data_IF_145547560867
#
_entry.id   IF_145547560867
#
_cell.length_a   1.000
_cell.length_b   1.000
_cell.length_c   1.000
_cell.angle_alpha   90.00
_cell.angle_beta   90.00
_cell.angle_gamma   90.00
#
_symmetry.space_group_name_H-M   'P 1'
#
loop_
_entity.id
_entity.type
_entity.pdbx_description
1 polymer ?
#
# COMPACT_ATOMS: atom_id res chain seq x y z
N UNK A 1 26.38 2.01 -6.88
CA UNK A 1 26.48 1.00 -5.41
C UNK A 1 24.80 0.82 -5.37
N UNK A 2 24.51 -0.52 -4.66
CA UNK A 2 23.07 -0.76 -4.46
C UNK A 2 23.08 -0.20 -3.51
N UNK A 3 21.55 0.41 -3.14
CA UNK A 3 20.69 1.20 -2.36
C UNK A 3 20.51 0.32 -1.39
N UNK A 4 20.48 0.41 -0.44
CA UNK A 4 19.91 -0.64 0.70
C UNK A 4 18.14 -0.19 0.77
N UNK A 5 17.66 1.42 0.76
CA UNK A 5 16.38 1.73 1.16
C UNK A 5 16.03 1.03 -0.64
N UNK A 6 14.84 0.64 -0.28
CA UNK A 6 13.95 1.20 -1.35
C UNK A 6 13.18 1.96 -2.18
N UNK A 7 11.78 1.39 -2.57
CA UNK A 7 10.88 2.41 -2.44
C UNK A 7 9.83 2.46 -1.53
N UNK A 8 9.80 1.12 -0.79
CA UNK A 8 9.29 1.08 0.73
C UNK A 8 9.72 0.59 1.77
N UNK A 9 11.21 0.77 1.98
CA UNK A 9 12.32 0.48 3.39
C UNK A 9 12.88 -0.49 2.65
N UNK A 10 13.49 -0.92 3.59
CA UNK A 10 14.47 -2.04 3.63
C UNK A 10 14.00 -3.10 3.55
N UNK A 11 13.95 -4.50 2.35
CA UNK A 11 13.50 -5.73 2.12
C UNK A 11 14.27 -6.43 2.14
N UNK A 12 13.69 -7.56 2.37
CA UNK A 12 14.48 -8.93 1.88
C UNK A 12 14.05 -10.56 2.59
N UNK A 13 14.67 -11.13 1.94
CA UNK A 13 14.49 -12.84 2.75
C UNK A 13 15.28 -12.74 4.07
N UNK A 14 14.60 -13.08 4.72
CA UNK A 14 15.39 -12.93 6.73
C UNK A 14 15.96 -14.17 6.67
N UNK A 15 17.21 -13.51 7.24
CA UNK A 15 18.50 -14.28 7.83
C UNK A 15 19.25 -14.62 6.48
N UNK A 16 18.53 -14.22 5.11
CA UNK A 16 19.19 -14.30 3.92
C UNK A 16 19.79 -12.47 3.41
N UNK A 17 18.96 -11.96 2.78
CA UNK A 17 19.56 -10.65 2.60
C UNK A 17 18.94 -9.01 3.94
N UNK A 18 17.91 -9.85 4.52
CA UNK A 18 17.56 -9.10 5.74
C UNK A 18 18.06 -9.83 7.00
N UNK A 19 19.21 -9.67 7.35
CA UNK A 19 20.07 -9.89 8.60
C UNK A 19 19.23 -9.11 9.69
N UNK A 20 19.45 -10.09 11.37
CA UNK A 20 19.42 -9.08 12.27
C UNK A 20 20.77 -8.12 12.73
N UNK A 21 21.63 -8.64 12.44
CA UNK A 21 22.72 -7.29 12.24
C UNK A 21 22.43 -6.34 11.74
N UNK A 22 22.15 -6.38 10.22
CA UNK A 22 21.37 -5.21 9.63
C UNK A 22 20.60 -4.43 10.49
N UNK A 23 19.07 -5.10 11.12
CA UNK A 23 18.69 -4.10 11.98
C UNK A 23 19.05 -3.26 12.98
N UNK A 24 20.01 -4.19 13.51
CA UNK A 24 20.27 -3.68 14.54
C UNK A 24 21.35 -2.60 13.56
N UNK A 25 22.12 -2.53 12.79
CA UNK A 25 22.71 -1.24 12.42
C UNK A 25 21.96 -0.70 11.86
N UNK A 26 21.21 -0.86 11.35
CA UNK A 26 19.96 0.21 10.90
C UNK A 26 19.27 1.37 12.07
N UNK A 27 18.98 0.58 12.98
CA UNK A 27 18.63 1.14 14.39
C UNK A 27 19.30 1.87 15.10
N UNK A 28 21.12 1.38 15.07
CA UNK A 28 22.22 2.57 15.65
C UNK A 28 22.26 3.67 14.86
N UNK A 29 22.21 3.77 13.10
CA UNK A 29 21.84 4.74 12.31
C UNK A 29 20.93 5.86 11.94
N UNK A 30 19.65 5.03 12.35
CA UNK A 30 18.87 6.32 12.21
C UNK A 30 18.99 6.66 13.95
N UNK A 31 18.83 6.03 14.75
CA UNK A 31 19.19 6.81 15.99
C UNK A 31 20.52 7.49 16.22
N UNK A 32 21.28 7.84 15.55
CA UNK A 32 22.55 8.62 14.86
C UNK A 32 22.25 9.90 14.30
N UNK A 33 20.79 9.78 13.09
CA UNK A 33 20.54 10.53 12.19
C UNK A 33 19.58 11.58 13.26
N UNK A 34 18.70 10.91 13.97
CA UNK A 34 17.77 11.47 14.89
C UNK A 34 17.99 11.92 15.81
N UNK A 35 19.19 11.81 16.47
CA UNK A 35 19.81 12.44 18.12
C UNK A 35 20.80 13.35 17.87
N UNK A 36 20.91 14.02 16.35
CA UNK A 36 21.97 15.23 16.01
C UNK A 36 21.36 16.62 16.78
N UNK A 37 19.81 16.53 17.13
CA UNK A 37 19.31 17.50 18.03
C UNK A 37 19.30 16.85 19.57
N UNK A 38 20.20 17.96 20.58
CA UNK A 38 19.50 17.62 22.03
C UNK A 38 18.27 17.58 22.59
N UNK A 39 18.20 16.55 22.97
CA UNK A 39 17.14 16.40 24.18
C UNK A 39 17.63 14.13 24.32
N UNK A 40 16.19 13.87 24.76
CA UNK A 40 15.18 12.37 24.81
C UNK A 40 14.37 12.54 23.30
N UNK A 41 15.49 11.37 22.68
CA UNK A 41 14.45 10.67 21.64
C UNK A 41 13.86 9.67 22.00
N UNK A 42 12.52 9.53 21.22
CA UNK A 42 11.79 8.04 21.26
C UNK A 42 11.26 7.49 19.78
N UNK A 43 11.44 6.58 19.69
CA UNK A 43 10.56 5.61 18.38
C UNK A 43 9.52 5.26 18.85
N UNK A 44 8.86 4.82 17.61
CA UNK A 44 7.84 3.86 18.02
C UNK A 44 7.86 2.61 16.68
N UNK A 45 7.76 1.38 17.39
CA UNK A 45 7.83 0.27 16.31
C UNK A 45 6.50 -0.26 16.89
N UNK A 46 6.47 -0.75 15.65
CA UNK A 46 5.07 -1.94 15.10
C UNK A 46 5.56 -2.98 14.29
N UNK A 47 4.76 -3.97 14.26
CA UNK A 47 4.91 -4.99 13.20
C UNK A 47 3.72 -5.89 12.76
N UNK A 48 4.32 -6.72 11.48
CA UNK A 48 2.74 -7.50 11.47
C UNK A 48 3.05 -8.55 12.18
N UNK A 49 2.17 -10.08 11.75
CA UNK A 49 1.91 -11.06 12.00
C UNK A 49 3.28 -12.00 11.69
N UNK A 50 4.34 -11.49 10.90
CA UNK A 50 5.50 -12.54 10.42
C UNK A 50 6.31 -12.76 12.05
N UNK A 51 6.24 -14.47 11.86
CA UNK A 51 7.13 -14.60 12.65
C UNK A 51 8.87 -14.57 13.21
N UNK A 52 9.39 -13.73 12.04
CA UNK A 52 10.47 -12.41 12.12
C UNK A 52 10.02 -11.45 12.78
N UNK A 53 8.91 -10.98 12.80
CA UNK A 53 8.70 -9.65 13.61
C UNK A 53 9.33 -9.81 14.70
N UNK A 54 9.79 -10.21 15.73
CA UNK A 54 9.97 -10.03 16.76
C UNK A 54 11.31 -10.25 17.22
N UNK A 55 12.22 -11.03 16.19
CA UNK A 55 13.36 -10.81 15.97
C UNK A 55 13.71 -9.98 15.43
N UNK A 56 13.66 -9.13 14.16
CA UNK A 56 13.90 -8.02 13.78
C UNK A 56 13.81 -6.94 14.25
N UNK A 57 12.37 -6.39 14.94
CA UNK A 57 12.00 -5.42 16.49
C UNK A 57 13.24 -4.93 17.33
N UNK A 58 13.55 -6.54 18.28
CA UNK A 58 14.56 -6.76 19.10
C UNK A 58 15.85 -6.05 19.12
N UNK A 59 16.28 -6.74 17.11
CA UNK A 59 17.48 -5.94 16.90
C UNK A 59 17.69 -4.49 16.73
N UNK A 60 16.71 -4.46 15.79
CA UNK A 60 16.56 -2.70 15.64
C UNK A 60 16.47 -2.10 17.21
N UNK A 61 15.47 -2.24 18.15
CA UNK A 61 15.53 -1.79 19.37
C UNK A 61 17.08 -1.58 20.13
N UNK A 62 17.27 -2.55 20.24
CA UNK A 62 19.11 -2.73 20.81
C UNK A 62 19.66 -1.54 20.01
N UNK A 63 19.76 -1.26 18.51
CA UNK A 63 20.34 -0.47 17.95
C UNK A 63 20.09 0.74 18.28
N UNK A 64 18.98 1.22 18.18
CA UNK A 64 18.45 2.16 19.08
C UNK A 64 18.57 2.88 20.40
N UNK A 65 18.83 1.57 21.20
CA UNK A 65 18.92 1.63 22.51
C UNK A 65 20.26 2.46 22.53
N UNK A 66 21.15 1.82 21.76
CA UNK A 66 22.50 1.48 21.32
C UNK A 66 23.13 3.02 21.55
N UNK A 67 22.11 3.84 20.41
CA UNK A 67 22.44 5.00 20.25
C UNK A 67 21.90 6.40 21.12
N UNK A 68 21.25 5.64 22.32
CA UNK A 68 20.48 6.52 23.28
C UNK A 68 19.41 7.66 22.91
N UNK A 69 18.83 6.24 22.01
CA UNK A 69 16.68 6.62 21.57
C UNK A 69 16.17 5.78 22.76
N UNK A 70 15.13 6.16 23.12
CA UNK A 70 14.27 5.34 23.93
C UNK A 70 12.66 4.45 22.48
N UNK A 71 12.72 3.76 22.88
CA UNK A 71 12.14 2.80 21.82
C UNK A 71 10.54 2.59 22.73
N UNK A 72 9.30 2.72 22.18
CA UNK A 72 8.08 2.29 22.48
C UNK A 72 7.56 1.11 21.67
N UNK A 73 7.41 -0.08 21.91
CA UNK A 73 6.90 -0.82 21.23
C UNK A 73 4.85 -1.32 20.88
N UNK A 74 4.59 -1.09 19.79
CA UNK A 74 2.86 -1.14 19.89
C UNK A 74 2.69 -2.70 19.69
N UNK A 75 3.43 -3.55 19.30
CA UNK A 75 3.27 -4.93 19.16
C UNK A 75 2.06 -5.28 17.51
N UNK A 76 1.56 -5.63 17.52
CA UNK A 76 1.09 -6.18 15.97
C UNK A 76 0.41 -5.00 15.93
N UNK A 77 0.36 -4.12 14.67
CA UNK A 77 -0.12 -3.08 14.09
C UNK A 77 -0.34 -2.78 12.52
N UNK A 78 -1.31 -2.31 12.18
CA UNK A 78 -1.53 -1.65 11.00
C UNK A 78 -0.44 -0.93 10.92
N UNK A 79 0.45 -1.25 9.44
CA UNK A 79 1.17 0.24 9.05
C UNK A 79 0.66 1.72 9.01
N UNK A 80 -0.84 1.82 8.73
CA UNK A 80 -1.51 3.40 8.96
C UNK A 80 -1.00 3.57 10.55
N UNK A 81 -1.19 2.33 11.43
CA UNK A 81 -1.60 2.96 12.61
C UNK A 81 -0.12 2.97 13.12
N UNK A 82 1.06 3.00 12.83
CA UNK A 82 2.08 3.56 13.15
C UNK A 82 2.37 5.15 12.30
N UNK A 83 2.02 5.37 10.97
CA UNK A 83 2.20 6.81 11.02
C UNK A 83 1.18 7.45 11.79
N UNK A 84 0.37 7.02 11.68
CA UNK A 84 -0.79 8.15 12.40
C UNK A 84 -0.06 8.21 14.22
N UNK A 85 0.43 7.11 15.09
CA UNK A 85 0.84 7.11 16.18
C UNK A 85 1.93 8.13 16.71
N UNK A 86 2.63 8.00 15.71
CA UNK A 86 4.21 8.51 15.13
C UNK A 86 3.89 10.01 15.53
N UNK A 87 2.73 10.47 14.57
CA UNK A 87 2.47 12.34 14.64
C UNK A 87 1.67 12.61 15.71
N UNK A 88 0.88 11.58 16.31
CA UNK A 88 -0.19 11.81 17.77
C UNK A 88 0.23 12.03 18.51
N UNK A 89 1.30 11.03 19.10
CA UNK A 89 1.82 10.91 20.00
C UNK A 89 3.45 11.41 20.42
N UNK A 90 3.48 12.12 19.04
CA UNK A 90 4.62 13.22 19.46
C UNK A 90 6.07 12.35 19.49
N UNK A 91 6.23 10.98 18.89
CA UNK A 91 7.29 10.10 18.36
C UNK A 91 8.68 11.24 17.44
N UNK A 92 9.54 10.95 17.30
CA UNK A 92 10.44 11.41 16.55
C UNK A 92 10.44 10.75 15.12
N UNK A 93 10.72 9.73 15.77
CA UNK A 93 10.13 8.62 14.00
C UNK A 93 8.98 7.45 14.88
N UNK A 94 8.51 6.79 13.32
CA UNK A 94 7.99 5.62 13.62
C UNK A 94 8.46 4.77 12.60
N UNK A 95 8.58 3.30 13.08
CA UNK A 95 9.30 1.99 12.54
C UNK A 95 7.93 1.36 12.37
N UNK A 96 7.76 0.41 11.22
CA UNK A 96 7.35 -0.79 10.90
C UNK A 96 7.84 -1.76 10.44
N UNK A 97 8.00 -3.19 10.88
CA UNK A 97 8.41 -4.28 10.52
C UNK A 97 7.24 -5.05 9.67
N UNK A 98 7.51 -4.56 8.48
CA UNK A 98 6.19 -5.30 7.44
C UNK A 98 7.26 -5.69 5.88
N UNK A 99 6.22 -6.51 5.08
CA UNK A 99 6.90 -6.73 3.80
C UNK A 99 5.58 -6.79 3.21
N UNK A 100 4.74 -5.75 3.77
CA UNK A 100 3.46 -5.60 3.03
C UNK A 100 2.64 -7.15 2.54
N UNK A 101 2.31 -7.52 1.53
CA UNK A 101 1.58 -8.25 0.50
C UNK A 101 2.76 -9.44 0.50
N UNK A 102 4.18 -9.27 0.90
CA UNK A 102 5.15 -10.25 0.18
C UNK A 102 4.50 -11.65 1.11
N UNK A 103 5.09 -13.11 1.02
CA UNK A 103 4.97 -14.08 1.62
C UNK A 103 5.66 -14.39 2.80
N UNK A 104 5.01 -15.31 3.90
CA UNK A 104 6.03 -15.01 4.97
C UNK A 104 7.27 -14.98 5.69
N UNK A 105 8.41 -15.87 4.64
CA UNK A 105 10.11 -15.57 4.67
C UNK A 105 10.20 -14.06 4.75
N UNK A 106 9.89 -13.17 3.83
CA UNK A 106 10.41 -12.31 3.45
C UNK A 106 9.91 -11.15 4.99
N UNK A 107 10.81 -10.26 4.99
CA UNK A 107 10.12 -9.13 6.24
C UNK A 107 10.81 -7.84 5.59
N UNK A 108 10.47 -6.63 6.08
CA UNK A 108 11.00 -5.33 5.75
C UNK A 108 11.05 -4.54 7.23
N UNK A 109 11.74 -3.14 7.19
CA UNK A 109 11.37 -2.17 8.27
C UNK A 109 11.63 -1.04 7.23
N UNK A 110 10.57 -0.01 8.01
CA UNK A 110 9.85 1.21 7.05
C UNK A 110 10.02 2.02 8.56
N UNK A 111 10.71 3.41 7.54
CA UNK A 111 10.39 4.63 8.63
C UNK A 111 9.50 5.24 8.13
N UNK A 112 9.35 6.13 9.46
CA UNK A 112 8.40 7.48 9.20
C UNK A 112 9.02 8.63 9.91
N UNK A 113 8.59 9.75 9.48
CA UNK A 113 9.10 11.08 9.98
C UNK A 113 7.97 11.02 11.38
N UNK A 114 8.45 12.04 12.23
CA UNK A 114 7.47 12.82 13.05
C UNK A 114 6.02 13.22 12.75
N UNK A 115 5.97 13.58 11.72
CA UNK A 115 4.69 13.79 10.96
C UNK A 115 3.93 12.75 10.52
N UNK A 116 4.73 12.00 10.23
CA UNK A 116 3.73 10.13 10.06
C UNK A 116 4.16 9.94 8.55
N UNK A 117 4.99 10.66 7.51
CA UNK A 117 5.18 10.58 6.32
C UNK A 117 6.26 9.61 6.08
N UNK A 118 6.23 8.53 5.20
CA UNK A 118 7.92 7.53 4.73
C UNK A 118 8.65 9.17 4.56
N UNK A 119 9.96 8.38 5.04
CA UNK A 119 11.08 9.14 4.66
C UNK A 119 11.39 9.61 3.85
N UNK A 120 12.10 10.84 3.27
CA UNK A 120 12.72 11.14 2.05
C UNK A 120 13.63 10.72 1.59
N UNK A 121 13.96 10.36 0.26
CA UNK A 121 15.18 9.29 -0.08
C UNK A 121 16.45 9.98 0.35
N UNK A 122 16.34 11.42 0.37
CA UNK A 122 17.70 12.11 0.71
C UNK A 122 18.33 11.68 2.51
N UNK A 123 16.82 11.63 3.41
CA UNK A 123 17.01 10.86 4.92
C UNK A 123 17.37 9.30 5.14
N UNK A 124 16.96 8.73 3.44
CA UNK A 124 17.76 7.26 3.85
C UNK A 124 18.89 6.95 3.34
N UNK A 125 19.27 7.87 2.14
CA UNK A 125 20.71 7.67 1.52
C UNK A 125 21.90 8.56 3.25
N UNK A 126 21.27 9.91 3.93
CA UNK A 126 22.08 9.83 4.79
C UNK A 126 22.00 8.77 6.16
N UNK A 127 20.96 8.02 5.93
CA UNK A 127 20.95 6.67 6.89
C UNK A 127 21.62 5.96 6.82
N UNK A 128 22.09 5.69 5.21
CA UNK A 128 23.13 4.98 4.62
C UNK A 128 24.45 5.06 4.83
N UNK A 129 24.39 6.41 4.68
CA UNK A 129 26.08 6.87 4.70
C UNK A 129 26.60 6.67 6.31
N UNK A 130 25.51 6.49 7.41
CA UNK A 130 26.07 6.38 8.45
C UNK A 130 26.03 5.09 8.74
N UNK A 131 25.14 4.04 8.47
CA UNK A 131 25.65 3.06 8.66
C UNK A 131 26.56 2.11 7.91
N UNK A 132 27.15 2.89 6.90
CA UNK A 132 28.38 2.45 6.26
C UNK A 132 30.01 2.87 7.23
N UNK A 133 29.34 3.75 8.51
CA UNK A 133 30.75 4.12 9.08
C UNK A 133 30.21 4.18 10.52
N UNK A 134 29.73 2.75 10.70
CA UNK A 134 28.84 2.26 12.13
C UNK A 134 29.81 2.53 13.28
N UNK A 135 31.24 2.53 12.75
CA UNK A 135 32.30 2.63 13.85
C UNK A 135 32.19 4.17 14.20
N UNK A 136 32.10 4.58 13.38
CA UNK A 136 31.57 6.55 14.11
C UNK A 136 30.58 6.60 15.23
N UNK A 137 29.61 5.81 15.16
CA UNK A 137 28.60 6.46 15.82
C UNK A 137 28.72 6.73 16.89
N UNK A 138 28.63 7.32 17.91
CA UNK A 138 28.48 7.34 19.06
C UNK A 138 27.90 6.32 20.14
N UNK A 139 28.76 5.99 21.24
CA UNK A 139 27.99 4.90 22.01
C UNK A 139 28.03 5.48 23.59
N UNK A 140 26.63 5.91 24.13
CA UNK A 140 26.17 6.81 25.41
C UNK A 140 26.48 5.61 26.12
N UNK A 141 26.95 5.63 27.13
CA UNK A 141 27.02 4.55 28.45
C UNK A 141 25.96 5.13 29.68
N UNK A 142 25.71 4.48 31.08
CA UNK A 142 25.05 4.68 31.73
C UNK A 142 23.45 5.23 31.79
N UNK A 143 22.86 6.23 32.08
CA UNK A 143 21.91 6.66 32.06
C UNK A 143 21.50 7.41 30.88
N UNK A 144 22.40 7.60 29.56
CA UNK A 144 22.44 7.91 28.23
C UNK A 144 21.83 6.90 27.31
N UNK A 145 22.04 5.68 27.95
CA UNK A 145 21.14 4.42 27.47
C UNK A 145 19.69 4.47 27.01
N UNK A 146 19.02 4.33 25.48
CA UNK A 146 17.81 3.86 25.94
C UNK A 146 16.70 3.08 26.13
N UNK A 147 15.90 3.60 26.80
CA UNK A 147 14.90 2.12 27.14
C UNK A 147 13.80 1.82 26.47
N UNK A 148 13.82 0.00 26.41
CA UNK A 148 12.47 -0.26 25.53
C UNK A 148 11.14 -0.67 26.56
N UNK A 149 10.27 0.11 26.47
CA UNK A 149 8.85 0.29 26.72
C UNK A 149 7.68 -0.37 25.71
N UNK A 150 6.87 -1.45 26.34
CA UNK A 150 5.79 -2.18 25.63
C UNK A 150 4.61 -0.83 25.83
N UNK A 151 3.65 -0.92 24.78
CA UNK A 151 3.03 0.12 24.89
C UNK A 151 1.56 -0.59 23.88
N UNK A 152 1.18 -1.53 24.16
CA UNK A 152 0.01 -2.28 23.74
C UNK A 152 -1.46 -1.17 23.41
N UNK A 153 -1.42 -0.13 24.49
CA UNK A 153 -2.46 0.39 24.22
C UNK A 153 -2.76 1.60 23.49
N UNK A 154 -1.43 1.79 22.39
CA UNK A 154 -1.87 2.64 21.34
C UNK A 154 -2.57 1.75 20.47
N UNK A 155 -2.28 0.45 20.01
CA UNK A 155 -3.28 0.28 19.60
C UNK A 155 -4.72 0.07 18.92
N UNK A 156 -5.28 0.28 20.43
CA UNK A 156 -7.00 1.42 21.07
C UNK A 156 -6.69 2.47 20.67
N UNK A 157 -5.92 3.62 20.64
CA UNK A 157 -5.76 4.76 20.14
C UNK A 157 -5.75 5.05 18.77
N UNK A 158 -5.06 3.86 17.80
CA UNK A 158 -5.44 3.65 16.85
C UNK A 158 -6.78 3.14 15.71
N UNK A 159 -7.25 2.33 16.74
CA UNK A 159 -8.74 1.92 16.62
C UNK A 159 -9.98 2.70 16.71
N UNK A 160 -9.60 3.47 18.09
CA UNK A 160 -10.43 4.57 18.17
C UNK A 160 -10.62 5.77 16.94
N UNK A 161 -9.46 6.01 16.28
CA UNK A 161 -9.26 7.29 15.61
C UNK A 161 -10.36 7.02 14.30
N UNK A 162 -10.01 5.15 13.79
CA UNK A 162 -10.49 4.64 12.76
C UNK A 162 -11.96 4.42 12.97
N UNK A 163 -12.58 4.19 14.08
CA UNK A 163 -13.75 4.52 14.40
C UNK A 163 -14.66 6.17 14.59
N UNK A 164 -13.61 6.78 15.13
CA UNK A 164 -13.97 8.04 14.62
C UNK A 164 -14.20 8.81 13.58
N UNK A 165 -13.88 8.64 12.48
CA UNK A 165 -13.86 8.85 10.95
C UNK A 165 -14.90 8.71 10.41
N UNK A 166 -16.06 7.87 11.15
CA UNK A 166 -17.38 7.39 10.66
C UNK A 166 -18.33 8.22 11.61
N UNK A 167 -19.60 8.59 11.13
CA UNK A 167 -20.56 8.60 12.03
C UNK A 167 -21.49 7.96 11.43
N UNK A 168 -22.60 7.40 12.56
CA UNK A 168 -23.68 6.47 12.61
C UNK A 168 -23.26 4.49 12.50
N UNK A 169 -24.04 4.02 12.40
CA UNK A 169 -23.45 2.01 12.53
C UNK A 169 -23.53 1.64 11.29
N UNK A 170 -23.25 0.42 11.34
CA UNK A 170 -23.37 -0.93 9.97
C UNK A 170 -24.11 -1.92 9.98
N UNK A 171 -25.25 -1.55 11.31
CA UNK A 171 -26.32 -2.48 11.42
C UNK A 171 -27.41 -2.69 10.31
N UNK A 172 -27.62 -4.38 10.49
CA UNK A 172 -28.17 -4.66 9.42
C UNK A 172 -27.24 -5.08 8.14
N UNK A 173 -25.63 -5.00 8.14
CA UNK A 173 -25.42 -5.40 6.76
C UNK A 173 -24.22 -6.74 7.14
N UNK A 174 -24.58 -7.36 6.67
CA UNK A 174 -23.32 -8.73 6.66
C UNK A 174 -22.19 -8.93 5.80
N UNK A 175 -21.09 -8.65 6.60
CA UNK A 175 -19.49 -8.57 5.82
C UNK A 175 -18.65 -9.66 6.36
N UNK A 176 -18.43 -10.18 5.03
CA UNK A 176 -17.06 -11.61 4.62
C UNK A 176 -15.71 -10.36 4.88
N UNK A 177 -14.83 -10.46 6.50
CA UNK A 177 -13.73 -9.86 5.89
C UNK A 177 -12.86 -10.85 6.25
N UNK A 178 -11.52 -10.57 4.93
CA UNK A 178 -10.58 -11.14 5.02
C UNK A 178 -8.83 -10.21 5.95
N UNK A 179 -8.97 -10.42 6.40
CA UNK A 179 -6.97 -10.08 6.83
C UNK A 179 -5.95 -10.69 6.71
N UNK A 180 -5.81 -11.59 5.74
CA UNK A 180 -4.46 -12.08 5.07
C UNK A 180 -3.90 -12.36 6.86
N UNK A 181 -4.61 -13.29 7.58
CA UNK A 181 -4.04 -13.68 9.10
C UNK A 181 -2.71 -12.73 9.18
N UNK A 182 -2.88 -11.32 8.57
CA UNK A 182 -1.84 -10.01 8.97
C UNK A 182 -2.33 -9.21 9.94
N UNK A 183 -1.84 -7.79 9.85
CA UNK A 183 -2.00 -7.06 11.20
C UNK A 183 -3.75 -6.51 11.29
N UNK A 184 -4.38 -6.54 10.74
CA UNK A 184 -5.88 -6.29 10.34
C UNK A 184 -6.51 -7.14 11.28
N UNK A 185 -5.99 -8.74 11.48
CA UNK A 185 -6.61 -9.57 12.37
C UNK A 185 -7.32 -9.08 12.85
N UNK A 186 -6.72 -8.93 14.49
CA UNK A 186 -7.44 -8.17 15.37
C UNK A 186 -8.27 -6.57 15.69
N UNK A 187 -8.52 -5.78 14.27
CA UNK A 187 -9.10 -4.74 13.99
C UNK A 187 -10.27 -4.69 13.31
N UNK A 188 -10.20 -5.31 12.36
CA UNK A 188 -11.45 -4.88 10.76
C UNK A 188 -12.22 -5.86 11.42
N UNK A 189 -12.50 -7.20 11.87
CA UNK A 189 -13.69 -7.89 12.60
C UNK A 189 -14.25 -7.08 13.59
N UNK A 190 -13.81 -6.93 14.74
CA UNK A 190 -13.91 -6.59 15.84
C UNK A 190 -14.37 -4.75 15.81
N UNK A 191 -14.11 -3.75 14.96
CA UNK A 191 -14.30 -2.61 14.46
C UNK A 191 -15.59 -2.73 14.22
N UNK A 192 -15.90 -3.84 12.61
CA UNK A 192 -17.30 -3.72 12.07
C UNK A 192 -18.27 -4.65 13.19
N UNK A 193 -18.00 -5.07 13.92
CA UNK A 193 -18.89 -5.79 14.49
C UNK A 193 -19.22 -4.55 16.04
N UNK A 194 -18.40 -3.54 16.34
CA UNK A 194 -18.45 -2.61 17.57
C UNK A 194 -19.22 -1.29 16.75
N UNK A 195 -19.21 -1.46 15.65
CA UNK A 195 -20.25 -0.45 14.72
C UNK A 195 -21.91 -1.21 14.53
N UNK A 196 -21.65 -2.70 14.30
CA UNK A 196 -23.09 -3.04 14.63
C UNK A 196 -23.44 -4.16 13.68
N UNK A 197 -22.12 -4.16 12.58
CA UNK A 197 -22.31 -5.18 11.52
C UNK A 197 -22.60 -6.87 12.28
N UNK A 198 -22.63 -7.60 11.11
CA UNK A 198 -22.91 -9.26 11.24
C UNK A 198 -21.60 -9.43 10.43
N UNK A 199 -20.08 -9.70 10.93
CA UNK A 199 -19.58 -9.99 10.42
C UNK A 199 -19.09 -11.09 10.72
N UNK A 200 -18.35 -12.29 9.37
CA UNK A 200 -17.80 -13.47 9.50
C UNK A 200 -16.38 -12.85 9.07
N UNK A 201 -15.65 -13.49 9.94
CA UNK A 201 -13.79 -13.16 9.57
C UNK A 201 -13.01 -14.57 9.13
N UNK A 202 -12.45 -14.53 8.15
CA UNK A 202 -11.83 -15.87 7.80
C UNK A 202 -10.31 -15.02 7.14
N UNK A 203 -9.42 -16.13 7.35
CA UNK A 203 -7.81 -15.62 7.44
C UNK A 203 -7.81 -14.45 8.61
N UNK A 204 -8.09 -14.63 9.82
CA UNK A 204 -7.97 -13.53 10.42
C UNK A 204 -7.06 -14.43 12.19
N UNK A 205 -6.80 -15.70 11.43
CA UNK A 205 -6.26 -16.64 12.74
C UNK A 205 -4.70 -16.61 12.58
N UNK A 206 -3.12 -15.67 12.86
CA UNK A 206 -2.09 -15.60 12.31
C UNK A 206 -1.20 -16.78 13.23
N UNK A 207 -0.20 -17.74 12.48
CA UNK A 207 0.16 -18.23 13.25
C UNK A 207 1.65 -17.76 12.77
N UNK A 208 2.49 -16.81 12.28
CA UNK A 208 3.52 -16.24 12.33
C UNK A 208 4.45 -16.92 10.76
N UNK A 209 3.39 -17.68 10.38
CA UNK A 209 3.35 -18.46 8.93
C UNK A 209 2.95 -18.60 7.69
N UNK A 210 1.32 -17.81 8.04
CA UNK A 210 0.35 -17.81 7.02
C UNK A 210 0.06 -16.85 6.27
N UNK A 211 0.73 -15.71 6.82
CA UNK A 211 0.07 -14.20 6.55
C UNK A 211 0.22 -14.53 4.64
N UNK A 212 -0.53 -13.57 4.29
CA UNK A 212 -0.56 -13.50 2.75
C UNK A 212 -0.48 -14.84 2.21
N UNK A 213 -0.88 -16.65 2.60
CA UNK A 213 -0.74 -17.71 2.18
C UNK A 213 -2.04 -17.98 1.79
N UNK A 214 -2.93 -17.56 -0.07
CA UNK A 214 -3.51 -17.98 -0.11
C UNK A 214 -4.58 -16.89 -0.07
N UNK A 215 -4.80 -15.79 0.42
CA UNK A 215 -5.09 -15.19 1.48
C UNK A 215 -5.32 -13.53 0.97
N UNK A 216 -6.13 -12.78 1.62
CA UNK A 216 -5.86 -11.02 1.31
C UNK A 216 -6.42 -10.68 -0.28
N UNK A 217 -6.00 -8.98 -0.06
CA UNK A 217 -5.66 -8.68 -1.27
C UNK A 217 -5.50 -9.04 -2.48
N UNK A 218 -4.39 -9.78 -2.08
CA UNK A 218 -3.97 -10.61 -3.55
C UNK A 218 -4.53 -12.02 -4.21
N UNK A 219 -5.00 -12.75 -3.06
CA UNK A 219 -5.50 -13.93 -3.11
C UNK A 219 -6.87 -13.83 -2.80
N UNK A 220 -7.85 -12.61 -3.85
CA UNK A 220 -9.51 -12.62 -3.23
C UNK A 220 -10.88 -13.86 -3.87
N UNK A 221 -10.20 -14.66 -3.95
CA UNK A 221 -10.99 -15.93 -4.48
C UNK A 221 -11.87 -17.01 -3.69
N UNK A 222 -11.19 -16.52 -2.33
CA UNK A 222 -12.16 -17.51 -1.12
C UNK A 222 -12.67 -16.23 -0.79
N UNK A 223 -12.58 -15.30 -0.79
CA UNK A 223 -13.41 -14.04 -0.26
C UNK A 223 -14.69 -14.05 -1.34
N UNK A 224 -14.48 -14.05 -2.68
CA UNK A 224 -15.63 -14.41 -3.42
C UNK A 224 -16.65 -15.17 -2.87
N UNK A 225 -15.82 -16.31 -3.22
CA UNK A 225 -16.75 -17.81 -2.46
C UNK A 225 -17.46 -17.64 -2.02
N UNK A 226 -16.84 -17.09 -0.15
CA UNK A 226 -17.55 -16.87 0.93
C UNK A 226 -18.74 -15.76 0.70
N UNK A 227 -18.64 -14.58 0.35
CA UNK A 227 -19.53 -13.90 -0.11
C UNK A 227 -21.10 -14.10 -0.25
N UNK A 228 -20.69 -15.20 -1.57
CA UNK A 228 -21.76 -15.40 -2.35
C UNK A 228 -22.63 -16.70 -1.70
N UNK A 229 -21.72 -17.88 -0.99
CA UNK A 229 -21.99 -18.60 -0.06
C UNK A 229 -23.01 -18.14 0.85
N UNK A 230 -22.58 -17.05 1.68
CA UNK A 230 -23.02 -16.57 3.01
C UNK A 230 -24.36 -15.76 2.35
N UNK A 231 -24.79 -15.15 1.28
CA UNK A 231 -25.36 -14.24 0.86
C UNK A 231 -25.00 -12.56 1.62
N UNK A 232 -23.19 -12.47 1.83
CA UNK A 232 -23.50 -11.23 2.51
C UNK A 232 -23.30 -10.12 1.57
N UNK A 233 -23.57 -8.69 2.23
CA UNK A 233 -23.88 -7.61 1.41
C UNK A 233 -22.59 -7.37 1.03
N UNK A 234 -21.23 -7.55 1.39
CA UNK A 234 -20.25 -7.33 0.43
C UNK A 234 -19.05 -8.17 1.31
N UNK A 235 -17.44 -8.43 1.09
CA UNK A 235 -16.26 -8.90 1.12
C UNK A 235 -15.45 -7.38 1.75
N UNK A 236 -14.49 -7.93 2.02
CA UNK A 236 -13.41 -7.02 2.23
C UNK A 236 -12.13 -7.39 2.76
N UNK A 237 -11.30 -7.32 2.24
CA UNK A 237 -10.10 -8.03 1.86
C UNK A 237 -8.93 -6.32 2.18
N UNK A 238 -8.40 -7.18 3.09
CA UNK A 238 -6.53 -6.37 3.18
C UNK A 238 -5.31 -7.33 3.14
N UNK A 239 -4.42 -6.54 3.10
CA UNK A 239 -3.08 -7.10 2.95
C UNK A 239 -2.53 -7.28 4.26
N UNK A 240 -0.90 -7.61 4.41
CA UNK A 240 -0.86 -8.46 5.50
C UNK A 240 -0.48 -7.32 6.95
N UNK A 241 -0.21 -6.07 6.28
CA UNK A 241 0.05 -4.82 6.90
C UNK A 241 -0.97 -3.82 6.68
N UNK A 242 -2.60 -4.13 6.17
CA UNK A 242 -3.70 -3.38 5.86
C UNK A 242 -3.57 -2.10 5.55
N UNK A 243 -2.33 -1.92 4.61
CA UNK A 243 -1.99 -0.36 4.07
C UNK A 243 -3.17 -0.30 2.69
N UNK A 244 -3.76 -1.61 2.38
CA UNK A 244 -4.73 -1.91 0.96
C UNK A 244 -6.03 -2.20 1.96
N UNK A 245 -6.83 -1.96 0.79
CA UNK A 245 -8.44 -2.09 0.51
C UNK A 245 -8.92 -2.82 -0.61
N UNK A 246 -9.25 -3.79 -0.43
CA UNK A 246 -10.20 -4.07 -1.55
C UNK A 246 -11.73 -4.77 -1.23
N UNK A 247 -12.69 -4.91 -2.39
CA UNK A 247 -14.11 -4.92 -1.84
C UNK A 247 -14.54 -6.35 -2.85
N UNK A 248 -15.16 -6.55 -2.35
CA UNK A 248 -16.28 -7.60 -3.54
C UNK A 248 -17.42 -7.68 -3.12
N UNK A 249 -18.11 -7.49 -4.19
CA UNK A 249 -19.97 -6.92 -3.86
C UNK A 249 -20.86 -8.23 -3.86
N UNK A 250 -21.59 -8.46 -3.22
CA UNK A 250 -23.10 -9.30 -3.05
C UNK A 250 -23.21 -9.93 -4.50
N UNK A 251 -22.57 -10.06 -5.79
CA UNK A 251 -22.65 -10.52 -6.76
C UNK A 251 -21.15 -11.64 -6.48
N UNK A 252 -20.33 -11.31 -5.56
CA UNK A 252 -18.86 -11.85 -6.45
C UNK A 252 -17.93 -10.93 -6.84
N UNK A 253 -18.04 -10.01 -7.38
CA UNK A 253 -17.57 -9.08 -8.33
C UNK A 253 -16.48 -8.35 -7.37
N UNK A 254 -15.08 -8.83 -8.10
CA UNK A 254 -14.33 -7.78 -7.57
C UNK A 254 -14.54 -6.14 -7.38
N UNK A 255 -14.12 -5.54 -6.44
CA UNK A 255 -13.81 -3.95 -6.64
C UNK A 255 -12.81 -3.44 -6.15
N UNK A 256 -11.81 -3.22 -7.00
CA UNK A 256 -10.41 -2.74 -6.48
C UNK A 256 -10.23 -1.08 -6.14
N UNK A 257 -8.77 -0.55 -5.68
CA UNK A 257 -8.66 0.60 -5.41
C UNK A 257 -9.04 2.11 -6.38
N UNK A 258 -9.63 1.43 -7.76
CA UNK A 258 -9.94 2.52 -8.44
C UNK A 258 -11.54 2.29 -8.50
N UNK A 259 -12.46 1.66 -8.02
CA UNK A 259 -13.66 1.94 -7.84
C UNK A 259 -14.03 2.25 -6.60
N UNK A 260 -12.69 2.08 -5.42
CA UNK A 260 -12.93 2.23 -4.04
C UNK A 260 -12.46 3.93 -4.41
N UNK A 261 -11.91 4.61 -4.71
CA UNK A 261 -11.31 6.06 -5.15
C UNK A 261 -12.72 6.49 -5.61
N UNK A 262 -13.11 6.15 -6.85
CA UNK A 262 -14.63 6.20 -7.49
C UNK A 262 -15.32 6.63 -7.03
N UNK A 263 -16.10 5.82 -6.06
CA UNK A 263 -17.27 5.91 -4.79
C UNK A 263 -16.92 6.92 -3.46
N UNK A 264 -15.77 6.44 -3.17
CA UNK A 264 -15.69 7.80 -2.19
C UNK A 264 -15.46 9.11 -2.36
N UNK A 265 -14.35 8.95 -3.85
CA UNK A 265 -14.59 10.35 -4.30
C UNK A 265 -15.97 11.10 -4.53
N UNK A 266 -16.49 10.28 -5.16
CA UNK A 266 -18.56 11.17 -5.33
C UNK A 266 -18.93 11.37 -4.25
N UNK A 267 -19.21 11.23 -3.40
CA UNK A 267 -19.43 10.98 -1.96
C UNK A 267 -18.49 12.17 -1.10
N UNK A 268 -17.40 12.43 -0.84
CA UNK A 268 -16.84 14.08 -1.18
C UNK A 268 -17.05 14.56 -1.62
N UNK A 269 -17.36 14.58 -2.88
CA UNK A 269 -17.94 15.76 -3.82
C UNK A 269 -19.35 16.22 -3.65
N UNK A 270 -20.22 15.14 -3.12
CA UNK A 270 -21.31 15.43 -2.53
C UNK A 270 -21.63 15.99 -1.27
N UNK A 271 -20.71 16.05 -0.21
CA UNK A 271 -20.39 16.54 0.82
C UNK A 271 -19.74 17.49 0.60
N UNK A 272 -18.80 18.29 -0.22
CA UNK A 272 -18.28 19.59 -0.56
C UNK A 272 -16.44 19.24 0.17
N UNK A 273 -16.46 17.79 0.03
CA UNK A 273 -15.31 17.31 0.55
C UNK A 273 -13.84 17.20 -0.27
N UNK A 274 -14.34 17.20 -1.78
CA UNK A 274 -13.17 16.60 -2.68
C UNK A 274 -13.02 18.21 -3.24
N UNK A 275 -11.75 18.43 -3.04
CA UNK A 275 -11.01 19.50 -3.43
C UNK A 275 -10.91 19.75 -5.00
N UNK A 276 -11.26 20.50 -5.41
CA UNK A 276 -11.27 21.19 -7.23
C UNK A 276 -11.84 19.77 -7.70
N UNK A 277 -12.53 19.21 -7.21
CA UNK A 277 -13.12 17.80 -7.77
C UNK A 277 -12.49 16.88 -8.52
N UNK A 278 -11.27 16.78 -8.14
CA UNK A 278 -9.47 16.07 -8.04
C UNK A 278 -9.31 15.14 -7.69
N UNK A 279 -9.10 14.08 -8.41
CA UNK A 279 -9.01 12.63 -7.64
C UNK A 279 -7.43 12.26 -8.36
N UNK A 280 -6.05 11.93 -7.58
CA UNK A 280 -4.82 11.52 -8.06
C UNK A 280 -4.69 10.01 -8.02
N UNK A 281 -4.78 9.07 -9.19
CA UNK A 281 -4.19 8.41 -9.39
C UNK A 281 -2.84 7.63 -10.06
N UNK A 282 -2.40 6.73 -10.26
CA UNK A 282 -1.76 6.26 -11.41
C UNK A 282 -1.78 6.01 -12.58
N UNK A 283 -0.77 5.75 -13.69
CA UNK A 283 -0.69 5.72 -14.54
C UNK A 283 -1.35 3.93 -14.94
N UNK A 284 -1.15 3.16 -13.52
CA UNK A 284 -2.04 1.75 -13.77
C UNK A 284 -3.52 2.02 -13.32
N UNK A 285 -4.05 3.15 -13.49
CA UNK A 285 -5.32 3.03 -12.93
C UNK A 285 -6.11 2.73 -14.06
N UNK A 286 -7.04 2.27 -14.04
CA UNK A 286 -8.10 1.69 -15.64
C UNK A 286 -8.51 2.65 -15.91
N UNK A 287 -8.67 2.70 -17.27
CA UNK A 287 -9.21 3.48 -18.34
C UNK A 287 -10.65 4.04 -18.07
N UNK A 288 -11.36 3.16 -17.64
CA UNK A 288 -12.62 3.02 -16.75
C UNK A 288 -12.76 4.07 -15.79
N UNK A 289 -11.66 3.82 -15.08
CA UNK A 289 -11.74 5.14 -14.06
C UNK A 289 -11.74 6.90 -14.17
N UNK A 290 -11.08 6.47 -15.15
CA UNK A 290 -10.82 8.60 -15.07
C UNK A 290 -12.15 8.81 -16.58
N UNK A 291 -12.78 7.65 -17.34
CA UNK A 291 -14.20 8.06 -18.03
C UNK A 291 -15.25 8.18 -17.01
N UNK A 292 -15.50 7.46 -15.84
CA UNK A 292 -16.16 7.44 -14.89
C UNK A 292 -16.53 8.78 -13.93
N UNK A 293 -15.04 8.97 -13.84
CA UNK A 293 -14.64 10.31 -12.77
C UNK A 293 -15.41 11.48 -13.73
N UNK A 294 -14.62 11.41 -15.19
CA UNK A 294 -15.40 12.62 -15.68
C UNK A 294 -16.74 12.60 -16.37
N UNK A 295 -17.38 11.30 -16.12
CA UNK A 295 -19.05 11.66 -16.53
C UNK A 295 -19.39 12.12 -15.18
N UNK A 296 -19.06 11.90 -13.94
CA UNK A 296 -19.71 12.50 -12.84
C UNK A 296 -18.76 14.20 -12.73
N UNK A 297 -18.40 14.81 -13.58
CA UNK A 297 -18.19 15.69 -13.06
C UNK A 297 -16.68 16.09 -12.25
N UNK A 298 -15.88 15.05 -12.39
CA UNK A 298 -14.60 14.95 -11.41
C UNK A 298 -13.49 14.70 -12.60
N UNK A 299 -12.60 14.90 -11.98
CA UNK A 299 -10.95 15.02 -12.53
C UNK A 299 -10.00 14.25 -12.14
N UNK A 300 -9.01 13.50 -12.80
CA UNK A 300 -7.85 12.83 -12.22
C UNK A 300 -6.84 12.88 -13.00
N UNK A 301 -5.72 12.93 -12.17
CA UNK A 301 -4.49 13.56 -12.46
C UNK A 301 -3.47 11.89 -12.18
N UNK A 302 -3.00 11.55 -13.12
CA UNK A 302 -2.19 10.33 -13.07
C UNK A 302 -0.66 10.59 -12.45
N UNK A 303 0.12 9.82 -11.98
CA UNK A 303 1.29 9.49 -11.85
C UNK A 303 2.12 8.76 -12.13
N UNK A 304 3.44 8.68 -11.59
CA UNK A 304 4.23 6.98 -12.06
C UNK A 304 3.50 6.21 -10.60
N UNK A 305 3.66 4.68 -11.02
CA UNK A 305 3.48 3.81 -10.06
C UNK A 305 4.41 4.23 -8.62
N UNK A 306 3.83 4.24 -7.11
CA UNK A 306 4.30 4.24 -6.38
C UNK A 306 3.29 5.15 -5.61
N UNK A 307 2.94 4.82 -4.28
CA UNK A 307 2.49 5.38 -3.09
C UNK A 307 2.97 6.81 -2.93
N UNK A 308 4.22 7.03 -3.47
CA UNK A 308 4.85 7.90 -2.40
C UNK A 308 4.67 9.01 -3.75
N UNK A 309 4.67 9.28 -5.28
CA UNK A 309 4.28 9.70 -6.15
C UNK A 309 3.08 10.74 -5.89
N UNK A 310 1.75 9.47 -5.72
CA UNK A 310 0.13 9.86 -5.38
C UNK A 310 0.50 10.75 -4.25
N UNK A 311 1.06 10.31 -3.19
CA UNK A 311 0.84 11.58 -1.94
C UNK A 311 1.70 12.86 -2.36
N UNK A 312 2.78 12.85 -2.59
CA UNK A 312 3.37 14.32 -3.70
C UNK A 312 3.02 14.79 -4.10
N UNK A 313 1.66 14.08 -4.82
CA UNK A 313 1.15 15.18 -5.95
C UNK A 313 -0.24 15.53 -5.29
N UNK A 314 -0.35 14.85 -4.05
CA UNK A 314 -1.52 15.40 -3.35
C UNK A 314 -1.09 16.26 -1.71
N UNK A 315 0.15 16.47 -1.69
CA UNK A 315 0.44 17.20 -0.63
C UNK A 315 0.52 18.75 -1.59
N UNK A 316 1.33 18.56 -2.85
CA UNK A 316 1.42 19.66 -3.49
C UNK A 316 0.26 20.64 -3.90
N UNK A 317 -1.19 19.91 -4.29
CA UNK A 317 -2.40 20.67 -4.41
C UNK A 317 -3.32 20.45 -3.55
N UNK A 318 -2.65 20.33 -2.81
CA UNK A 318 -4.24 20.01 -1.57
C UNK A 318 -5.69 18.92 -1.67
N UNK A 319 -4.85 17.97 -2.42
CA UNK A 319 -6.11 17.15 -2.94
C UNK A 319 -6.17 16.24 -2.14
N UNK A 320 -7.70 16.03 -1.87
CA UNK A 320 -8.46 15.77 -0.64
C UNK A 320 -8.91 13.49 -0.79
N UNK A 321 -8.46 12.83 -2.16
CA UNK A 321 -7.95 11.45 -1.92
C UNK A 321 -7.36 11.33 -3.04
N UNK A 322 -6.12 10.28 -3.11
CA UNK A 322 -5.75 9.48 -4.56
C UNK A 322 -5.00 8.15 -3.81
N UNK A 323 -4.50 7.40 -4.67
CA UNK A 323 -4.38 6.04 -4.50
C UNK A 323 -4.02 5.07 -5.64
N UNK A 324 -4.11 3.78 -5.56
CA UNK A 324 -3.24 2.71 -6.52
C UNK A 324 -4.20 1.79 -6.93
N UNK A 325 -4.84 1.24 -7.68
CA UNK A 325 -5.50 0.15 -8.04
C UNK A 325 -5.55 -1.30 -7.25
N UNK A 326 -3.84 -1.88 -6.35
CA UNK A 326 -3.96 -2.29 -5.54
C UNK A 326 -4.28 -1.99 -4.15
N UNK A 327 -5.66 -1.03 -3.89
CA UNK A 327 -6.05 -0.50 -2.84
C UNK A 327 -5.52 0.46 -1.60
N UNK A 328 -4.46 0.81 -2.34
CA UNK A 328 -3.71 1.94 -1.14
C UNK A 328 -4.13 2.93 -1.58
N UNK A 329 -4.90 3.37 -0.50
CA UNK A 329 -5.83 4.72 -0.52
C UNK A 329 -5.78 5.70 0.18
N UNK A 330 -5.54 7.02 0.45
CA UNK A 330 -4.18 8.10 0.84
C UNK A 330 -5.64 9.13 1.21
N UNK A 331 -6.94 8.98 2.65
CA UNK A 331 -7.39 10.37 2.61
C UNK A 331 -6.91 11.63 3.91
N UNK A 332 -5.98 12.39 3.27
CA UNK A 332 -4.74 13.38 3.96
C UNK A 332 -6.02 13.74 5.11
N UNK A 333 -7.23 14.05 5.02
CA UNK A 333 -7.60 14.12 6.29
C UNK A 333 -7.92 13.31 7.87
N UNK A 334 -7.78 12.50 7.40
CA UNK A 334 -7.50 11.13 8.18
C UNK A 334 -5.98 10.39 8.65
N UNK A 335 -5.20 10.21 7.29
CA UNK A 335 -4.26 9.49 7.59
C UNK A 335 -3.13 10.13 6.85
N UNK A 336 -1.57 9.98 6.81
CA UNK A 336 -0.79 10.40 6.40
C UNK A 336 -0.28 9.32 4.91
N UNK A 337 -0.86 8.36 5.08
CA UNK A 337 -0.49 7.23 3.65
C UNK A 337 -1.86 6.41 3.64
N UNK A 338 -1.65 5.38 3.13
CA UNK A 338 -2.46 4.31 2.26
C UNK A 338 -3.09 3.94 3.82
N UNK A 339 -4.48 3.54 3.87
CA UNK A 339 -5.31 3.28 5.12
C UNK A 339 -6.21 2.16 4.69
N UNK A 340 -5.98 0.73 4.95
CA UNK A 340 -7.17 -0.26 4.40
C UNK A 340 -8.23 -0.39 5.49
N UNK A 341 -7.99 0.28 6.80
CA UNK A 341 -9.38 -0.05 7.77
C UNK A 341 -10.19 1.72 7.46
N UNK A 342 -9.66 2.58 7.40
CA UNK A 342 -10.56 3.99 6.77
C UNK A 342 -10.93 3.89 5.76
N UNK A 343 -10.22 3.24 4.27
CA UNK A 343 -11.06 2.44 3.20
C UNK A 343 -12.20 1.96 3.31
N UNK A 344 -12.01 0.86 4.35
CA UNK A 344 -13.46 0.28 4.38
C UNK A 344 -14.03 0.72 5.31
N UNK A 345 -14.09 1.93 6.49
CA UNK A 345 -15.05 1.85 6.99
C UNK A 345 -15.80 3.40 5.99
N UNK A 346 -15.12 4.12 5.74
CA UNK A 346 -15.19 4.89 4.17
C UNK A 346 -16.60 4.93 3.62
N UNK A 347 -16.50 3.86 2.67
CA UNK A 347 -16.97 2.97 1.88
C UNK A 347 -18.07 2.20 2.24
N UNK A 348 -18.28 1.78 3.59
CA UNK A 348 -19.31 1.24 4.02
C UNK A 348 -20.08 2.12 4.47
N UNK A 349 -19.34 3.66 4.65
CA UNK A 349 -20.27 4.75 5.04
C UNK A 349 -20.86 5.13 4.07
N UNK A 350 -20.45 5.25 2.35
CA UNK A 350 -21.07 5.32 1.46
C UNK A 350 -22.36 4.37 1.02
N UNK A 351 -22.20 2.87 1.12
CA UNK A 351 -23.01 2.04 0.78
C UNK A 351 -24.10 2.54 1.81
N UNK A 352 -24.09 2.60 3.34
CA UNK A 352 -24.96 3.03 3.91
C UNK A 352 -25.87 4.11 3.76
N UNK A 353 -24.85 5.36 3.53
CA UNK A 353 -25.76 6.51 3.13
C UNK A 353 -26.58 6.35 1.37
N UNK A 354 -25.85 6.03 0.56
CA UNK A 354 -26.43 5.98 -0.61
C UNK A 354 -27.94 5.33 -1.03
N UNK A 355 -28.31 3.74 -0.06
CA UNK A 355 -29.12 3.11 0.01
C UNK A 355 -28.99 2.17 -0.93
N UNK A 356 -28.15 2.39 -1.59
CA UNK A 356 -27.48 1.11 -3.16
C UNK A 356 -27.09 -0.15 -2.48
N UNK A 357 -27.19 -1.15 -3.27
CA UNK A 357 -26.01 -2.23 -3.24
C UNK A 357 -24.99 -2.21 -3.58
N UNK A 358 -23.88 -2.92 -3.10
CA UNK A 358 -22.81 -2.95 -3.42
C UNK A 358 -22.21 -3.05 -4.76
N UNK A 359 -23.06 -3.49 -5.41
CA UNK A 359 -23.18 -4.20 -7.03
C UNK A 359 -23.71 -2.97 -7.27
N UNK A 360 -23.97 -2.16 -7.02
CA UNK A 360 -24.78 -0.86 -8.07
C UNK A 360 -24.20 0.47 -8.04
N UNK A 361 -23.00 0.23 -6.69
CA UNK A 361 -22.04 1.04 -6.44
C UNK A 361 -20.63 0.35 -7.60
N UNK A 362 -20.46 -0.63 -7.32
CA UNK A 362 -19.38 -1.28 -8.24
C UNK A 362 -19.34 -0.80 -9.81
N UNK A 363 -21.00 -0.69 -9.96
CA UNK A 363 -21.38 -0.38 -11.51
C UNK A 363 -21.10 0.93 -12.16
N UNK A 364 -20.88 2.26 -10.99
CA UNK A 364 -20.25 3.96 -11.45
C UNK A 364 -19.38 3.35 -12.32
N UNK A 365 -18.53 1.89 -12.29
CA UNK A 365 -17.59 2.63 -13.21
C UNK A 365 -17.62 0.89 -14.00
N UNK A 366 -17.21 0.95 -15.04
CA UNK A 366 -16.78 -0.15 -16.50
C UNK A 366 -15.42 -0.39 -16.48
N UNK A 367 -15.03 -1.14 -15.97
CA UNK A 367 -13.87 -1.70 -15.78
C UNK A 367 -13.44 -2.04 -16.73
N UNK A 368 -12.13 -2.09 -17.94
CA UNK A 368 -11.95 -2.21 -18.97
C UNK A 368 -10.74 -3.20 -18.76
N UNK A 369 -10.84 -4.76 -19.70
CA UNK A 369 -9.80 -5.42 -19.84
C UNK A 369 -8.43 -5.34 -19.69
N UNK A 370 -7.38 -5.41 -19.10
CA UNK A 370 -6.12 -5.12 -18.75
C UNK A 370 -5.06 -6.47 -19.24
N UNK A 371 -4.30 -6.01 -19.86
CA UNK A 371 -3.40 -6.81 -20.40
C UNK A 371 -2.04 -6.58 -19.74
N UNK A 372 -1.05 -7.63 -19.32
CA UNK A 372 0.17 -6.87 -19.03
C UNK A 372 1.10 -8.37 -19.35
N UNK A 373 1.72 -8.07 -20.11
CA UNK A 373 3.40 -8.90 -20.51
C UNK A 373 4.48 -8.30 -20.32
N UNK A 374 5.40 -8.98 -19.60
CA UNK A 374 6.59 -8.79 -19.43
C UNK A 374 7.63 -9.15 -20.42
N UNK A 375 8.50 -8.60 -20.68
CA UNK A 375 9.26 -8.94 -22.09
C UNK A 375 11.05 -8.89 -21.79
N UNK A 376 11.42 -9.78 -20.91
CA UNK A 376 13.32 -9.59 -20.70
C UNK A 376 13.31 -9.09 -21.37
N UNK A 377 14.74 -8.28 -21.27
CA UNK A 377 15.62 -7.23 -22.24
C UNK A 377 17.32 -7.46 -21.61
N UNK A 378 18.03 -7.25 -22.91
CA UNK A 378 19.40 -6.75 -22.37
C UNK A 378 19.85 -5.76 -21.67
N UNK A 379 18.77 -5.01 -22.11
CA UNK A 379 19.23 -3.14 -21.24
C UNK A 379 17.57 -2.88 -21.43
N UNK A 380 17.14 -1.97 -20.65
CA UNK A 380 15.91 -1.07 -20.58
C UNK A 380 16.14 0.23 -20.47
N UNK A 381 17.56 0.51 -21.45
CA UNK A 381 17.51 2.09 -22.07
C UNK A 381 17.52 1.90 -23.57
N UNK A 382 16.95 3.41 -23.94
CA UNK A 382 17.09 3.57 -25.21
C UNK A 382 15.90 2.98 -26.19
N UNK A 383 14.50 2.51 -25.50
CA UNK A 383 13.70 1.62 -25.76
C UNK A 383 12.40 2.70 -26.19
N UNK A 384 12.48 3.66 -25.77
CA UNK A 384 11.71 4.57 -26.35
C UNK A 384 12.27 5.70 -27.60
N UNK A 385 13.39 5.42 -27.75
CA UNK A 385 14.27 5.83 -28.93
C UNK A 385 13.87 4.89 -30.09
N UNK A 386 13.50 3.76 -30.25
CA UNK A 386 13.28 2.48 -31.48
C UNK A 386 12.16 2.95 -31.75
N UNK A 387 12.78 3.23 -33.21
CA UNK A 387 11.18 3.38 -34.16
C UNK A 387 10.42 2.43 -34.39
N UNK A 388 11.16 0.98 -34.01
CA UNK A 388 9.84 -0.13 -34.75
C UNK A 388 8.90 -0.04 -33.57
N UNK A 389 9.62 -0.04 -32.18
CA UNK A 389 8.69 0.22 -31.27
C UNK A 389 7.95 1.06 -31.06
N UNK A 390 8.28 2.17 -31.13
CA UNK A 390 7.10 3.33 -31.22
C UNK A 390 6.19 3.42 -32.07
N UNK A 391 6.60 2.90 -33.36
CA UNK A 391 5.95 2.42 -34.30
C UNK A 391 4.68 1.36 -34.08
N UNK A 392 4.88 0.25 -33.34
CA UNK A 392 3.84 -0.30 -32.92
C UNK A 392 2.97 0.04 -32.17
N UNK A 393 3.30 0.83 -30.75
CA UNK A 393 2.34 0.88 -30.06
C UNK A 393 1.68 2.57 -30.72
N UNK A 394 2.39 3.00 -32.00
CA UNK A 394 0.81 3.83 -32.66
C UNK A 394 0.26 3.51 -33.27
N UNK A 395 0.41 2.19 -33.63
CA UNK A 395 -0.10 1.71 -34.66
C UNK A 395 -1.53 0.96 -33.83
N UNK A 396 -1.03 0.32 -32.69
CA UNK A 396 -1.89 -0.09 -31.85
C UNK A 396 -2.92 0.96 -31.10
N UNK A 397 -2.08 2.03 -30.55
CA UNK A 397 -3.28 3.32 -29.93
C UNK A 397 -4.36 3.55 -31.08
N UNK A 398 -3.62 4.06 -32.51
CA UNK A 398 -4.68 3.90 -33.69
C UNK A 398 -5.95 3.17 -33.26
N UNK A 399 -5.33 1.87 -33.27
CA UNK A 399 -6.82 0.58 -34.08
C UNK A 399 -7.46 0.92 -32.51
N UNK A 400 -7.23 0.90 -31.28
CA UNK A 400 -8.21 0.87 -30.19
C UNK A 400 -8.73 2.03 -29.77
N UNK A 401 -8.17 3.64 -30.55
CA UNK A 401 -8.89 4.68 -30.40
C UNK A 401 -9.03 5.49 -29.11
N UNK A 402 -10.67 5.61 -29.11
CA UNK A 402 -10.80 5.98 -27.37
C UNK A 402 -11.37 4.95 -26.77
N UNK A 403 -11.73 3.80 -27.20
CA UNK A 403 -12.08 2.54 -25.93
C UNK A 403 -10.61 1.81 -25.89
N UNK A 404 -9.41 2.26 -25.95
CA UNK A 404 -8.14 1.55 -25.01
C UNK A 404 -6.90 2.54 -24.78
N UNK A 405 -5.84 1.62 -24.41
CA UNK A 405 -4.48 3.08 -24.16
C UNK A 405 -3.45 1.57 -24.25
N UNK A 406 -2.69 1.85 -24.66
CA UNK A 406 -1.28 1.04 -24.23
C UNK A 406 -0.30 2.11 -23.17
N UNK A 407 0.44 1.17 -22.76
CA UNK A 407 1.48 1.55 -21.83
C UNK A 407 2.55 0.96 -21.98
N UNK A 408 4.10 1.41 -22.45
CA UNK A 408 4.93 0.55 -22.21
C UNK A 408 5.76 1.47 -21.31
N UNK A 409 6.86 0.66 -20.36
CA UNK A 409 7.36 1.16 -19.92
C UNK A 409 8.37 -0.06 -19.29
N UNK A 410 9.73 0.68 -18.55
CA UNK A 410 11.06 -0.26 -18.06
C UNK A 410 10.20 -0.68 -16.71
N UNK A 411 10.90 -1.81 -16.12
CA UNK A 411 11.19 -2.04 -14.91
C UNK A 411 11.95 -1.07 -13.89
N UNK A 412 11.75 -1.11 -12.90
CA UNK A 412 12.21 -0.21 -12.01
C UNK A 412 13.56 -1.23 -11.46
N UNK A 413 13.04 -2.35 -11.21
CA UNK A 413 14.05 -3.47 -10.16
C UNK A 413 14.80 -4.69 -11.55
N UNK A 414 14.01 -4.97 -12.53
CA UNK A 414 14.27 -6.43 -13.32
C UNK A 414 14.47 -5.97 -14.88
N UNK A 415 15.12 -6.69 -15.39
CA UNK A 415 15.82 -6.28 -16.60
C UNK A 415 14.65 -6.43 -17.44
N UNK A 416 13.59 -5.92 -17.46
CA UNK A 416 12.02 -6.20 -18.17
C UNK A 416 11.66 -4.88 -18.73
N UNK A 417 10.93 -5.07 -19.67
CA UNK A 417 9.59 -4.25 -20.59
C UNK A 417 8.64 -4.64 -20.32
N UNK A 418 7.45 -3.68 -19.73
CA UNK A 418 6.51 -3.81 -19.46
C UNK A 418 5.23 -3.28 -20.53
N UNK A 419 4.56 -4.18 -21.58
CA UNK A 419 3.95 -4.03 -22.25
C UNK A 419 2.16 -4.07 -21.92
N UNK A 420 1.54 -3.16 -21.28
CA UNK A 420 0.28 -2.82 -20.66
C UNK A 420 -0.48 -2.92 -22.23
N UNK A 421 -1.65 -3.34 -22.00
CA UNK A 421 -2.83 -2.44 -22.82
C UNK A 421 -4.32 -2.67 -21.75
N UNK A 422 -5.38 -2.07 -22.40
CA UNK A 422 -6.36 -1.57 -22.11
C UNK A 422 -7.57 -2.07 -22.95
N UNK A 423 -8.63 -2.20 -22.92
CA UNK A 423 -9.76 -2.12 -24.11
C UNK A 423 -11.11 -2.72 -24.07
N UNK A 424 -11.70 -3.06 -24.97
CA UNK A 424 -13.16 -3.43 -24.47
C UNK A 424 -13.10 -4.74 -24.93
N UNK A 425 -12.40 -4.85 -25.64
CA UNK A 425 -12.33 -6.44 -26.47
C UNK A 425 -11.08 -7.53 -26.40
N UNK A 426 -11.10 -8.22 -25.24
CA UNK A 426 -9.77 -9.20 -24.86
C UNK A 426 -9.31 -9.57 -26.02
N UNK A 427 -9.96 -10.27 -27.23
CA UNK A 427 -9.35 -10.77 -27.88
C UNK A 427 -8.57 -9.77 -29.04
N UNK A 428 -8.96 -8.60 -29.07
CA UNK A 428 -8.50 -7.47 -30.13
C UNK A 428 -7.16 -7.49 -29.24
N UNK A 429 -7.03 -7.18 -27.59
CA UNK A 429 -5.96 -6.88 -27.19
C UNK A 429 -4.80 -8.01 -26.80
N UNK A 430 -5.30 -8.73 -26.77
CA UNK A 430 -4.37 -9.69 -26.63
C UNK A 430 -3.58 -9.85 -27.51
N UNK A 431 -4.29 -10.17 -29.00
CA UNK A 431 -3.28 -9.72 -30.58
C UNK A 431 -2.56 -8.92 -30.24
N UNK A 432 -2.71 -7.28 -30.24
CA UNK A 432 -2.37 -6.35 -29.81
C UNK A 432 -1.11 -6.00 -28.99
N UNK A 433 -1.43 -6.55 -28.00
CA UNK A 433 -0.03 -6.48 -26.59
C UNK A 433 0.88 -7.62 -26.90
N UNK A 434 0.72 -8.96 -28.13
CA UNK A 434 1.37 -9.93 -28.36
C UNK A 434 2.11 -9.47 -29.55
N UNK A 435 1.77 -8.92 -30.32
CA UNK A 435 2.13 -8.12 -31.48
C UNK A 435 3.49 -7.13 -30.98
N UNK A 436 3.04 -6.06 -29.96
CA UNK A 436 4.02 -5.13 -29.34
C UNK A 436 5.21 -5.18 -28.32
N UNK A 437 4.83 -6.71 -27.38
CA UNK A 437 6.01 -7.34 -26.67
C UNK A 437 6.93 -8.47 -27.93
N UNK A 438 6.44 -9.02 -28.75
CA UNK A 438 7.30 -9.68 -30.20
C UNK A 438 8.26 -8.37 -30.83
N UNK A 439 7.72 -7.79 -31.05
CA UNK A 439 8.85 -6.41 -31.48
C UNK A 439 9.75 -6.04 -30.59
N UNK A 440 9.35 -5.93 -29.05
CA UNK A 440 10.24 -5.36 -28.18
C UNK A 440 11.11 -6.87 -27.69
N UNK A 441 10.31 -7.48 -27.66
CA UNK A 441 11.46 -8.85 -28.05
C UNK A 441 12.59 -8.89 -28.83
N UNK A 442 11.93 -8.46 -30.58
CA UNK A 442 12.98 -8.63 -31.48
C UNK A 442 13.93 -7.75 -31.17
N UNK A 443 13.62 -6.50 -30.87
CA UNK A 443 14.89 -5.55 -30.88
C UNK A 443 15.59 -5.26 -29.41
N UNK A 444 15.41 -5.82 -28.47
CA UNK A 444 16.07 -6.27 -27.29
C UNK A 444 15.65 -6.92 -26.40
N UNK A 445 15.33 -8.31 -27.01
CA UNK A 445 15.00 -9.67 -25.92
C UNK A 445 16.45 -10.08 -26.03
N UNK A 446 16.80 -10.61 -25.12
CA UNK A 446 17.82 -11.71 -24.49
C UNK A 446 18.23 -12.90 -25.48
N UNK A 447 18.65 -12.94 -26.55
CA UNK A 447 19.28 -13.98 -27.12
C UNK A 447 19.15 -15.10 -26.60
N UNK A 448 18.38 -16.21 -26.47
CA UNK A 448 18.41 -17.49 -26.17
C UNK A 448 19.62 -18.63 -26.96
N UNK A 449 20.43 -18.52 -26.34
CA UNK A 449 21.65 -19.42 -26.31
C UNK A 449 21.25 -20.73 -25.89
#
# INVERSE_FOLDING_TARGET
MVTLFGTDGVRGLVNSTLMPELAYQLGRAAGAYFCKASGKHRFLIGMDTRISGSMLTAALSAGLCASGVDVDLAGVIPTPGIAYLTRTEGYDAGVMISASHNPFPDNGIKFFDKNGYKLPDETEEDIENILRHDEEIPRPTGDKIGVISHRPELADKYRAHVLSTVQGDFKGLKIVTDSANGAASDFLPAMLEELGAEVTAIFHEPNGVNINNGCGSTHIETLQKKVLELGADCGIANDGDADRCLFVDEKGQVMDGDHLMLINSLQMKKEGRLHENMVVGTVMSNLGFGKALKENGCQTVSTQVGDRYVLEEMLKHDYSIGGEQSGHIIFPEFNTTGDGLITAVQTLKVLRESGKTMSELNHLMVTYPQILKNVEVYSKNGWEDNELIRDSIRAAEEELGSDGRILVRASGTEPLIRVMGEGKEINQLERIIDDIASVVEHELGVENN
#
